data_IF_027922820318
#
_entry.id   IF_027922820318
#
_cell.length_a   1.000
_cell.length_b   1.000
_cell.length_c   1.000
_cell.angle_alpha   90.00
_cell.angle_beta   90.00
_cell.angle_gamma   90.00
#
_symmetry.space_group_name_H-M   'P 1'
#
loop_
_entity.id
_entity.type
_entity.pdbx_description
1 polymer ?
#
# COMPACT_ATOMS: atom_id res chain seq x y z
N UNK A 1 14.99 33.36 -1.71
CA UNK A 1 14.59 32.25 -1.56
C UNK A 1 13.72 31.29 -2.58
N UNK A 2 14.86 30.72 -3.22
CA UNK A 2 14.64 29.58 -4.64
C UNK A 2 14.37 28.49 -3.55
N UNK A 3 13.38 27.66 -3.42
CA UNK A 3 13.19 26.21 -3.40
C UNK A 3 14.49 25.44 -3.40
N UNK A 4 15.25 24.26 -2.54
CA UNK A 4 16.23 24.37 -3.23
C UNK A 4 16.23 22.74 -3.91
N UNK A 5 17.01 23.10 -5.38
CA UNK A 5 16.51 21.59 -5.93
C UNK A 5 17.42 20.27 -5.38
N UNK A 6 16.74 19.68 -4.68
CA UNK A 6 16.89 18.71 -3.98
C UNK A 6 17.40 17.69 -5.08
N UNK A 7 18.31 17.12 -5.25
CA UNK A 7 19.19 15.81 -5.87
C UNK A 7 18.90 15.22 -5.33
N UNK A 8 17.94 14.65 -5.33
CA UNK A 8 17.59 12.95 -4.77
C UNK A 8 18.94 11.73 -5.70
N UNK A 9 19.72 11.12 -4.42
CA UNK A 9 20.21 10.37 -4.68
C UNK A 9 19.50 9.34 -5.37
N UNK A 10 20.68 8.76 -6.81
CA UNK A 10 20.40 8.07 -7.91
C UNK A 10 19.16 6.73 -6.97
N UNK A 11 19.65 6.13 -6.46
CA UNK A 11 18.79 5.35 -5.49
C UNK A 11 17.53 5.36 -5.33
N UNK A 12 17.08 6.55 -4.62
CA UNK A 12 15.42 7.44 -4.41
C UNK A 12 14.95 7.62 -5.88
N UNK A 13 15.45 7.81 -6.88
CA UNK A 13 14.52 8.35 -7.95
C UNK A 13 14.42 6.44 -8.65
N UNK A 14 15.08 5.82 -7.91
CA UNK A 14 14.75 4.16 -8.94
C UNK A 14 13.96 3.89 -8.35
N UNK A 15 13.29 3.86 -6.77
CA UNK A 15 12.57 3.80 -6.06
C UNK A 15 11.12 4.75 -6.29
N UNK A 16 11.29 5.67 -6.43
CA UNK A 16 9.76 7.44 -6.95
C UNK A 16 9.72 6.45 -8.20
N UNK A 17 10.49 5.57 -9.25
CA UNK A 17 9.71 4.99 -10.27
C UNK A 17 8.88 4.11 -10.04
N UNK A 18 8.60 3.61 -9.27
CA UNK A 18 7.71 2.36 -8.57
C UNK A 18 6.40 3.31 -8.60
N UNK A 19 6.01 4.83 -7.79
CA UNK A 19 4.90 5.38 -8.39
C UNK A 19 4.60 5.65 -8.91
N UNK A 20 5.28 5.89 -10.18
CA UNK A 20 4.37 5.69 -11.51
C UNK A 20 3.87 4.92 -12.09
N UNK A 21 4.20 3.88 -11.48
CA UNK A 21 3.72 2.46 -11.93
C UNK A 21 2.07 1.89 -11.15
N UNK A 22 2.34 2.40 -9.84
CA UNK A 22 1.55 2.04 -8.68
C UNK A 22 0.45 3.39 -9.06
N UNK A 23 0.50 4.68 -9.70
CA UNK A 23 -0.32 5.70 -10.14
C UNK A 23 -0.44 4.90 -11.50
N UNK A 24 -0.19 4.50 -12.26
CA UNK A 24 -0.78 3.98 -13.30
C UNK A 24 -1.69 3.17 -13.07
N UNK A 25 -1.18 1.87 -12.04
CA UNK A 25 -2.51 0.92 -11.69
C UNK A 25 -3.86 1.83 -10.95
N UNK A 26 -3.43 2.77 -10.56
CA UNK A 26 -4.82 3.73 -9.83
C UNK A 26 -5.30 4.29 -10.85
N UNK A 27 -4.85 4.86 -11.99
CA UNK A 27 -5.26 5.36 -12.64
C UNK A 27 -6.97 4.38 -13.71
N UNK A 28 -6.11 2.90 -13.73
CA UNK A 28 -6.90 2.30 -14.99
C UNK A 28 -8.04 1.72 -14.18
N UNK A 29 -7.91 1.41 -12.55
CA UNK A 29 -8.55 0.86 -11.93
C UNK A 29 -9.78 1.87 -11.97
N UNK A 30 -9.64 3.44 -11.44
CA UNK A 30 -10.46 4.28 -11.37
C UNK A 30 -10.93 4.78 -12.50
N UNK A 31 -10.76 4.94 -13.75
CA UNK A 31 -11.65 5.55 -14.70
C UNK A 31 -12.15 4.00 -15.92
N UNK A 32 -11.29 3.30 -15.52
CA UNK A 32 -11.66 1.75 -16.46
C UNK A 32 -11.92 0.80 -15.88
N UNK A 33 -13.04 0.40 -14.63
CA UNK A 33 -12.97 -0.59 -13.42
C UNK A 33 -13.25 -1.34 -14.19
N UNK A 34 -13.81 -1.48 -15.41
CA UNK A 34 -14.99 -2.90 -15.66
C UNK A 34 -13.89 -3.39 -16.93
N UNK A 35 -12.59 -2.95 -16.97
CA UNK A 35 -11.73 -3.97 -17.82
C UNK A 35 -10.82 -3.94 -17.38
N UNK A 36 -10.18 -3.28 -15.94
CA UNK A 36 -9.30 -3.73 -15.08
C UNK A 36 -9.40 -4.49 -13.69
N UNK A 37 -10.69 -4.00 -13.06
CA UNK A 37 -11.43 -4.59 -11.99
C UNK A 37 -11.94 -5.91 -12.37
N UNK A 38 -13.28 -6.03 -12.91
CA UNK A 38 -14.22 -7.28 -13.49
C UNK A 38 -13.20 -8.05 -14.64
N UNK A 39 -12.88 -7.10 -15.54
CA UNK A 39 -11.82 -7.92 -16.67
C UNK A 39 -11.07 -8.25 -15.91
N UNK A 40 -10.14 -8.30 -15.16
CA UNK A 40 -8.62 -8.56 -14.64
C UNK A 40 -7.94 -8.56 -15.58
N UNK A 41 -7.73 -7.01 -16.92
CA UNK A 41 -6.73 -7.62 -17.36
C UNK A 41 -5.74 -6.91 -17.03
N UNK A 42 -3.94 -7.73 -17.15
CA UNK A 42 -3.04 -6.76 -16.91
C UNK A 42 -2.40 -6.29 -18.34
N UNK A 43 -1.95 -5.49 -18.20
CA UNK A 43 -0.74 -4.51 -19.06
C UNK A 43 0.35 -5.02 -19.66
N UNK A 44 0.45 -5.80 -21.12
CA UNK A 44 1.22 -7.02 -21.30
C UNK A 44 2.17 -6.12 -21.89
N UNK A 45 2.69 -5.06 -21.70
CA UNK A 45 3.84 -4.19 -21.49
C UNK A 45 4.88 -4.30 -20.22
N UNK A 46 4.46 -4.64 -19.43
CA UNK A 46 4.56 -4.78 -17.94
C UNK A 46 5.52 -5.92 -17.72
N UNK A 47 6.98 -5.74 -16.87
CA UNK A 47 7.40 -6.38 -16.15
C UNK A 47 6.74 -7.48 -15.01
N UNK A 48 7.32 -8.77 -14.97
CA UNK A 48 6.36 -9.16 -13.67
C UNK A 48 6.25 -8.38 -12.60
N UNK A 49 7.22 -7.74 -11.96
CA UNK A 49 7.90 -6.82 -11.04
C UNK A 49 6.77 -5.73 -11.21
N UNK A 50 6.80 -5.29 -12.09
CA UNK A 50 5.34 -3.53 -12.94
C UNK A 50 4.61 -4.43 -12.86
N UNK A 51 3.77 -5.31 -12.72
CA UNK A 51 2.69 -5.85 -12.76
C UNK A 51 2.17 -5.94 -11.17
N UNK A 52 2.91 -6.27 -10.50
CA UNK A 52 2.87 -6.47 -8.62
C UNK A 52 2.28 -5.47 -8.76
N UNK A 53 3.42 -4.26 -8.86
CA UNK A 53 3.48 -2.73 -8.24
C UNK A 53 2.24 -2.03 -8.81
N UNK A 54 1.54 -2.42 -10.45
CA UNK A 54 0.34 -2.03 -10.38
C UNK A 54 -0.80 -2.06 -10.05
N UNK A 55 -1.12 -3.14 -9.48
CA UNK A 55 -1.71 -3.82 -7.94
C UNK A 55 -2.15 -3.25 -7.18
N UNK A 56 -0.85 -2.64 -6.58
CA UNK A 56 -0.80 -1.92 -5.23
C UNK A 56 -1.66 -0.65 -5.88
N UNK A 57 -1.31 0.05 -7.01
CA UNK A 57 -2.12 1.11 -7.59
C UNK A 57 -3.58 0.64 -8.09
N UNK A 58 -3.59 -0.62 -8.47
CA UNK A 58 -5.45 -0.97 -8.69
C UNK A 58 -6.03 -1.08 -7.04
N UNK A 59 -5.24 -1.95 -6.23
CA UNK A 59 -5.64 -1.80 -4.95
C UNK A 59 -6.21 -0.42 -3.89
N UNK A 60 -5.33 0.33 -3.98
CA UNK A 60 -5.99 1.73 -3.82
C UNK A 60 -6.92 2.24 -4.59
N UNK A 61 -7.45 1.75 -5.95
CA UNK A 61 -8.24 2.60 -6.70
C UNK A 61 -10.02 1.89 -6.19
N UNK A 62 -9.70 0.46 -5.49
CA UNK A 62 -11.10 -0.06 -5.32
C UNK A 62 -11.46 0.80 -3.72
N UNK A 63 -10.87 1.52 -2.83
CA UNK A 63 -10.97 2.38 -1.85
C UNK A 63 -12.12 3.28 -2.77
N UNK A 64 -11.31 3.70 -3.59
CA UNK A 64 -12.55 5.40 -4.25
C UNK A 64 -13.65 4.49 -5.29
N UNK A 65 -13.57 3.55 -5.44
CA UNK A 65 -14.86 2.97 -6.65
C UNK A 65 -15.49 2.13 -6.00
N UNK A 66 -15.49 1.50 -4.86
CA UNK A 66 -16.26 1.12 -3.82
C UNK A 66 -16.76 1.87 -2.72
N UNK A 67 -16.19 3.33 -2.90
CA UNK A 67 -16.66 4.10 -1.89
C UNK A 67 -16.60 3.99 -0.31
N UNK A 68 -14.90 3.36 -0.45
CA UNK A 68 -14.69 2.83 1.35
C UNK A 68 -15.43 1.87 1.34
N UNK A 69 -16.51 1.33 0.50
CA UNK A 69 -17.36 -0.27 1.41
C UNK A 69 -16.62 -1.06 1.57
N UNK A 70 -16.26 -1.64 2.67
CA UNK A 70 -15.36 -2.78 3.18
C UNK A 70 -15.90 -4.31 3.09
N UNK A 71 -16.95 -4.44 3.02
CA UNK A 71 -17.83 -5.52 1.90
C UNK A 71 -17.61 -5.63 0.63
N UNK A 72 -18.23 -4.62 0.41
CA UNK A 72 -18.17 -4.59 -1.76
C UNK A 72 -16.31 -4.76 -1.53
N UNK A 73 -15.64 -4.59 -1.18
CA UNK A 73 -14.53 -4.07 -1.58
C UNK A 73 -13.67 -5.66 -1.10
N UNK A 74 -13.91 -5.96 -0.27
CA UNK A 74 -13.71 -7.84 0.16
C UNK A 74 -14.56 -8.94 -1.20
N UNK A 75 -15.77 -8.64 -1.40
CA UNK A 75 -16.20 -9.49 -2.18
C UNK A 75 -15.55 -9.11 -4.02
N UNK A 76 -15.25 -8.02 -4.24
CA UNK A 76 -14.24 -7.59 -5.03
C UNK A 76 -12.96 -8.30 -5.24
N UNK A 77 -12.22 -8.36 -4.03
CA UNK A 77 -10.56 -9.14 -3.75
C UNK A 77 -11.13 -10.66 -3.78
N UNK A 78 -12.25 -11.26 -3.43
CA UNK A 78 -12.42 -12.19 -3.47
C UNK A 78 -12.21 -13.11 -4.70
N UNK A 79 -12.95 -12.16 -5.77
CA UNK A 79 -13.20 -12.38 -7.19
C UNK A 79 -11.40 -12.55 -7.65
N UNK A 80 -10.69 -11.68 -7.38
CA UNK A 80 -9.33 -11.87 -7.66
C UNK A 80 -8.22 -13.30 -8.30
N UNK A 81 -7.38 -13.18 -9.08
CA UNK A 81 -6.63 -14.59 -8.85
C UNK A 81 -5.50 -14.23 -7.29
N UNK A 82 -5.56 -15.21 -6.72
CA UNK A 82 -4.89 -15.35 -5.45
C UNK A 82 -3.32 -14.78 -5.39
N UNK A 83 -2.66 -15.15 -6.88
CA UNK A 83 -0.98 -14.11 -6.77
C UNK A 83 -1.72 -12.70 -6.78
N UNK A 84 -2.50 -12.19 -7.41
CA UNK A 84 -2.91 -10.45 -7.23
C UNK A 84 -3.12 -9.83 -5.84
N UNK A 85 -3.57 -10.75 -5.16
CA UNK A 85 -4.73 -10.15 -3.71
C UNK A 85 -3.31 -9.62 -2.73
N UNK A 86 -2.31 -9.90 -2.67
CA UNK A 86 -1.24 -9.32 -1.53
C UNK A 86 -1.07 -7.89 -1.84
N UNK A 87 -0.75 -7.74 -3.56
CA UNK A 87 -0.47 -6.48 -3.75
C UNK A 87 -1.59 -5.35 -3.52
N UNK A 88 -2.97 -6.26 -4.29
CA UNK A 88 -4.02 -5.12 -4.01
C UNK A 88 -4.50 -4.79 -2.40
N UNK A 89 -4.21 -5.86 -1.63
CA UNK A 89 -4.15 -5.72 -0.27
C UNK A 89 -3.60 -4.50 -0.09
N UNK A 90 -2.24 -3.89 -0.06
CA UNK A 90 -1.03 -3.30 0.20
C UNK A 90 -1.77 -1.82 -0.25
N UNK A 91 -2.21 -1.69 -1.20
CA UNK A 91 -3.02 -0.79 -2.24
C UNK A 91 -4.19 -0.14 -1.16
N UNK A 92 -5.15 -1.24 -0.76
CA UNK A 92 -6.29 -0.98 -0.36
C UNK A 92 -5.52 -0.13 1.43
N UNK A 93 -4.89 -0.76 2.03
CA UNK A 93 -4.22 -0.18 3.55
C UNK A 93 -4.05 0.83 3.29
N UNK A 94 -2.86 1.45 2.12
CA UNK A 94 -2.72 2.94 1.58
C UNK A 94 -3.60 3.84 1.59
N UNK A 95 -5.03 3.27 0.82
CA UNK A 95 -6.13 4.01 0.44
C UNK A 95 -6.64 4.51 2.00
N UNK A 96 -6.87 3.28 2.56
CA UNK A 96 -7.32 3.35 4.03
C UNK A 96 -7.31 4.55 4.78
N UNK A 97 -5.90 4.31 5.07
CA UNK A 97 -5.24 5.40 6.38
C UNK A 97 -4.38 6.28 5.43
N UNK A 98 -4.47 6.87 4.02
CA UNK A 98 -4.63 8.06 3.72
C UNK A 98 -5.73 9.03 3.18
N UNK A 99 -6.72 8.10 2.82
CA UNK A 99 -7.77 9.22 2.41
C UNK A 99 -9.22 9.21 3.65
N UNK A 100 -9.15 7.66 4.05
CA UNK A 100 -10.05 7.62 5.35
C UNK A 100 -11.27 7.20 4.75
N UNK A 101 -12.53 7.94 5.46
CA UNK A 101 -14.18 7.87 4.95
C UNK A 101 -14.97 7.25 5.85
N UNK A 102 -13.96 6.09 6.70
CA UNK A 102 -14.66 5.13 7.24
C UNK A 102 -14.41 5.22 8.90
N UNK A 103 -15.69 4.33 9.48
CA UNK A 103 -14.94 4.77 11.06
C UNK A 103 -14.29 3.56 11.59
N UNK A 104 -13.74 3.36 12.89
CA UNK A 104 -13.03 2.21 13.45
C UNK A 104 -13.41 1.09 13.28
N UNK A 105 -14.51 0.48 13.03
CA UNK A 105 -15.02 -0.65 13.29
C UNK A 105 -15.10 -0.95 11.94
N UNK A 106 -15.20 -0.30 11.13
CA UNK A 106 -15.02 -0.77 9.34
C UNK A 106 -13.52 -1.50 9.48
N UNK A 107 -12.90 -0.38 9.89
CA UNK A 107 -11.23 -0.63 9.65
C UNK A 107 -10.72 -2.23 10.39
N UNK A 108 -11.43 -2.35 11.46
CA UNK A 108 -11.56 -3.64 12.08
C UNK A 108 -11.65 -4.68 11.37
N UNK A 109 -13.34 -4.34 10.24
CA UNK A 109 -14.05 -5.54 9.70
C UNK A 109 -12.95 -5.89 8.51
N UNK A 110 -12.11 -4.55 7.92
CA UNK A 110 -11.17 -4.66 7.00
C UNK A 110 -9.86 -5.33 7.32
N UNK A 111 -9.35 -5.19 8.45
CA UNK A 111 -8.34 -6.27 9.02
C UNK A 111 -8.66 -7.38 9.28
N UNK A 112 -9.81 -8.18 9.52
CA UNK A 112 -10.69 -9.24 9.71
C UNK A 112 -10.28 -10.09 8.50
N UNK A 113 -10.95 -9.18 7.53
CA UNK A 113 -10.98 -9.74 6.13
C UNK A 113 -10.10 -9.90 5.44
N UNK A 114 -8.85 -9.26 5.70
CA UNK A 114 -7.29 -9.44 5.18
C UNK A 114 -6.67 -10.51 5.28
N UNK A 115 -6.83 -11.05 6.78
CA UNK A 115 -6.07 -12.63 7.20
C UNK A 115 -4.85 -12.36 7.07
N UNK A 116 -4.67 -13.72 6.27
CA UNK A 116 -3.28 -13.84 5.88
C UNK A 116 -2.55 -12.30 5.02
N UNK A 117 -3.04 -11.63 4.54
CA UNK A 117 -2.80 -10.59 3.99
C UNK A 117 -2.70 -9.27 5.05
N UNK A 118 -3.21 -9.44 6.06
CA UNK A 118 -2.47 -8.29 7.41
C UNK A 118 -1.37 -7.54 7.05
N UNK A 119 -0.17 -8.35 6.80
CA UNK A 119 1.48 -7.84 6.66
C UNK A 119 1.25 -6.87 5.08
N UNK A 120 0.50 -6.94 4.27
CA UNK A 120 0.78 -6.37 3.11
C UNK A 120 -0.46 -5.38 3.25
N UNK A 121 -1.51 -5.42 3.57
CA UNK A 121 -2.34 -4.49 4.60
C UNK A 121 -1.74 -3.27 5.00
N UNK A 122 -1.23 -3.72 6.27
CA UNK A 122 -0.62 -3.17 6.95
C UNK A 122 0.31 -1.96 7.05
N UNK A 123 1.15 -2.63 5.85
CA UNK A 123 2.72 -2.75 5.32
C UNK A 123 1.56 -1.11 4.31
N UNK A 124 0.99 -1.02 3.69
CA UNK A 124 0.19 -0.31 2.90
C UNK A 124 -0.38 0.91 3.67
N UNK A 125 -0.88 0.82 4.89
CA UNK A 125 -0.97 1.60 6.36
C UNK A 125 0.04 2.60 6.77
N UNK A 126 1.08 2.12 6.85
CA UNK A 126 2.70 2.36 7.01
C UNK A 126 3.16 3.55 5.76
N UNK A 127 3.05 3.15 4.93
CA UNK A 127 3.36 4.17 3.75
C UNK A 127 2.50 5.45 3.64
N UNK A 128 1.20 5.47 3.98
CA UNK A 128 -0.10 6.77 3.93
C UNK A 128 0.67 7.34 5.47
N UNK A 129 0.70 6.59 6.53
CA UNK A 129 1.69 7.63 7.68
C UNK A 129 2.78 8.19 7.50
N UNK A 130 4.20 7.38 6.29
CA UNK A 130 4.80 8.12 6.07
C UNK A 130 4.64 9.23 5.54
N UNK A 131 3.89 9.15 4.46
CA UNK A 131 3.52 10.48 3.42
C UNK A 131 2.98 11.89 3.81
N UNK A 132 2.05 11.55 4.86
CA UNK A 132 1.48 12.34 5.94
C UNK A 132 2.29 12.78 6.66
N UNK A 133 3.21 12.30 7.30
CA UNK A 133 4.43 12.62 8.31
C UNK A 133 5.32 13.31 7.53
N UNK A 134 5.93 13.03 6.18
CA UNK A 134 6.93 14.28 5.27
C UNK A 134 5.59 14.92 4.89
N UNK A 135 4.81 15.22 4.77
CA UNK A 135 3.84 16.28 4.09
C UNK A 135 4.01 17.01 5.36
N UNK A 136 4.13 16.87 6.49
CA UNK A 136 3.86 17.67 7.83
C UNK A 136 2.30 17.64 8.05
N UNK A 137 1.47 16.66 7.66
CA UNK A 137 -0.04 17.16 8.04
C UNK A 137 -0.83 15.70 8.32
N UNK A 138 -0.68 15.54 9.50
CA UNK A 138 -0.91 14.67 10.51
C UNK A 138 -2.49 14.51 10.42
N UNK A 139 -3.29 13.66 10.24
CA UNK A 139 -4.38 13.49 10.45
C UNK A 139 -5.09 12.06 10.81
N UNK A 140 -6.24 12.76 11.71
CA UNK A 140 -6.41 11.50 12.62
C UNK A 140 -7.11 10.22 12.20
N UNK A 141 -7.74 10.12 10.91
CA UNK A 141 -7.93 8.86 10.01
C UNK A 141 -6.68 8.11 10.03
N UNK A 142 -5.59 8.61 9.86
CA UNK A 142 -4.83 8.01 9.54
C UNK A 142 -3.84 7.28 10.96
N UNK A 143 -4.29 8.03 11.87
CA UNK A 143 -3.67 7.49 13.29
C UNK A 143 -4.67 6.79 13.47
N UNK A 144 -5.96 6.24 13.46
CA UNK A 144 -6.70 5.19 13.58
C UNK A 144 -6.56 4.21 13.06
N UNK A 145 -6.10 4.55 11.61
CA UNK A 145 -5.82 3.38 10.65
C UNK A 145 -4.72 2.52 11.11
N UNK A 146 -3.56 3.32 11.73
CA UNK A 146 -2.55 2.65 12.12
C UNK A 146 -2.25 1.96 13.56
N UNK A 147 -3.26 2.44 14.17
CA UNK A 147 -3.28 1.51 15.13
C UNK A 147 -4.23 0.09 15.36
N UNK A 148 -5.48 0.21 14.30
CA UNK A 148 -5.72 -0.88 13.96
C UNK A 148 -5.52 -1.67 13.24
N UNK A 149 -4.64 -0.97 12.24
CA UNK A 149 -4.15 -2.23 11.03
C UNK A 149 -2.13 -2.22 11.30
N UNK A 150 -1.93 -1.64 12.00
CA UNK A 150 -0.27 -1.76 12.17
C UNK A 150 0.04 -1.85 13.94
N UNK A 151 -1.08 -1.75 14.71
CA UNK A 151 -0.80 -2.10 15.83
C UNK A 151 -0.28 -1.10 16.61
N UNK A 152 0.01 0.38 16.71
CA UNK A 152 0.72 1.18 16.92
C UNK A 152 0.78 2.31 15.84
N UNK A 153 1.00 3.71 16.86
CA UNK A 153 0.47 4.68 16.50
C UNK A 153 1.13 5.25 14.70
N UNK A 154 0.81 6.35 13.79
CA UNK A 154 1.39 6.77 13.02
C UNK A 154 2.56 6.82 12.81
N UNK A 155 3.06 7.72 13.57
CA UNK A 155 4.48 7.93 14.14
C UNK A 155 5.50 6.69 13.26
N UNK A 156 4.98 5.58 14.82
CA UNK A 156 5.95 4.79 14.75
C UNK A 156 5.87 3.79 13.54
N UNK A 157 4.22 3.58 13.12
CA UNK A 157 4.57 3.14 11.57
C UNK A 157 5.03 3.89 10.68
N UNK A 158 5.23 4.76 10.58
CA UNK A 158 6.18 5.61 9.55
C UNK A 158 7.32 5.61 9.80
N UNK A 159 8.31 5.85 11.35
CA UNK A 159 9.57 5.52 11.59
C UNK A 159 9.73 3.86 10.97
N UNK A 160 9.00 2.65 11.02
CA UNK A 160 9.23 0.95 10.19
C UNK A 160 9.58 1.77 8.69
N UNK A 161 8.88 2.88 8.68
CA UNK A 161 9.59 2.12 7.12
C UNK A 161 11.06 3.22 6.62
N UNK A 162 11.16 3.95 7.74
CA UNK A 162 12.76 4.53 7.53
C UNK A 162 13.50 4.07 7.96
N UNK A 163 13.61 2.60 8.87
CA UNK A 163 14.42 1.62 9.16
C UNK A 163 14.45 0.80 8.31
N UNK A 164 13.22 0.55 7.80
CA UNK A 164 13.39 -0.81 6.36
C UNK A 164 14.29 -0.07 5.32
N UNK A 165 13.85 1.22 5.33
CA UNK A 165 15.19 1.97 4.31
C UNK A 165 16.77 1.57 4.20
N UNK A 166 16.79 1.06 5.36
CA UNK A 166 18.34 1.73 5.64
C UNK A 166 19.17 0.07 4.94
N UNK A 167 20.37 0.24 4.63
CA UNK A 167 21.06 -0.45 3.74
C UNK A 167 20.13 -1.88 2.98
N UNK A 168 19.57 -1.04 1.58
CA UNK A 168 19.14 -1.76 0.75
C UNK A 168 19.91 -1.98 -0.24
N UNK A 169 19.82 -3.22 -0.77
CA UNK A 169 20.67 -3.76 -1.90
C UNK A 169 20.43 -3.32 -3.19
N UNK A 170 21.02 -2.26 -3.77
CA UNK A 170 20.77 -1.76 -5.05
C UNK A 170 20.96 -2.83 -6.49
N UNK A 171 21.79 -3.45 -6.23
CA UNK A 171 22.09 -4.48 -7.64
C UNK A 171 22.02 -6.06 -7.34
N UNK A 172 20.50 -6.11 -6.39
CA UNK A 172 20.44 -7.71 -6.21
C UNK A 172 19.26 -7.74 -7.41
N UNK A 173 19.14 -9.33 -7.02
CA UNK A 173 17.99 -9.87 -8.28
C UNK A 173 16.69 -9.47 -8.13
N UNK A 174 16.21 -9.07 -7.09
CA UNK A 174 14.89 -8.73 -6.43
C UNK A 174 14.98 -6.95 -6.46
N UNK A 175 14.01 -5.96 -6.95
CA UNK A 175 14.25 -4.65 -6.97
C UNK A 175 13.89 -4.36 -5.61
N UNK A 176 15.26 -3.41 -5.30
CA UNK A 176 15.15 -2.68 -3.48
C UNK A 176 13.75 -2.58 -2.93
N UNK A 177 13.14 -1.65 -4.11
CA UNK A 177 11.26 -1.41 -3.60
C UNK A 177 10.72 -2.55 -2.96
N UNK A 178 11.22 -4.01 -3.62
CA UNK A 178 10.25 -5.36 -3.20
C UNK A 178 10.96 -5.54 -1.66
N UNK A 179 11.80 -5.44 -1.80
CA UNK A 179 12.85 -5.57 -0.54
C UNK A 179 12.55 -5.00 0.79
N UNK A 180 12.59 -3.57 0.27
CA UNK A 180 11.87 -2.40 1.47
C UNK A 180 10.34 -3.00 2.20
N UNK A 181 9.64 -3.04 0.58
CA UNK A 181 8.28 -3.74 1.64
C UNK A 181 8.38 -4.84 2.55
N UNK A 182 8.89 -6.31 1.52
CA UNK A 182 8.83 -7.33 2.46
C UNK A 182 9.23 -7.36 4.08
N UNK A 183 10.86 -5.93 4.50
CA UNK A 183 11.18 -6.07 5.55
C UNK A 183 10.43 -5.42 6.45
N UNK A 184 9.18 -4.17 5.69
CA UNK A 184 7.79 -3.66 6.30
C UNK A 184 6.87 -5.12 7.02
N UNK A 185 6.12 -5.31 5.98
CA UNK A 185 5.89 -6.36 5.72
C UNK A 185 6.00 -7.50 7.21
N UNK A 186 7.58 -8.05 7.25
CA UNK A 186 8.07 -8.97 8.20
C UNK A 186 7.56 -8.49 9.41
N UNK A 187 7.59 -6.65 9.98
CA UNK A 187 7.49 -6.09 11.09
C UNK A 187 6.06 -6.67 12.00
N UNK A 188 4.79 -7.14 10.96
CA UNK A 188 3.55 -7.02 10.78
C UNK A 188 3.09 -8.61 10.61
N UNK A 189 4.11 -9.45 10.38
CA UNK A 189 3.91 -10.90 10.41
C UNK A 189 4.20 -11.20 11.82
N UNK A 190 4.95 -10.70 12.86
CA UNK A 190 5.44 -11.17 13.74
C UNK A 190 5.19 -10.72 14.80
N UNK A 191 3.98 -10.21 14.73
CA UNK A 191 2.67 -9.64 16.05
C UNK A 191 1.88 -10.92 16.14
N UNK A 192 1.42 -11.86 15.57
CA UNK A 192 1.20 -13.08 15.64
C UNK A 192 0.97 -13.99 16.89
N UNK A 193 2.19 -14.22 17.63
CA UNK A 193 2.07 -14.91 19.01
C UNK A 193 2.27 -13.74 20.12
N UNK A 194 0.93 -14.06 20.66
CA UNK A 194 0.52 -13.85 22.30
C UNK A 194 -1.11 -13.93 22.36
N UNK A 195 -0.68 -15.39 22.22
CA UNK A 195 -2.67 -15.41 22.83
C UNK A 195 -2.11 -15.74 24.32
#
# INVERSE_FOLDING_TARGET
>A
HEPGNETYPKSIERLLGWLAIDGYGFHQGYFHWLRYVEGQVMPSRLSDYAQRVFDQGLGRSLWFVDGADVARIQKTLRGFHPRRRADLWSGIGLACAYAGGVDRAAIEALRTGAGSYLPQLAQGAAFAAKARSRAGNPALHTEIACQVLCGMSALAAAEITDIALKDLPMDGALPAYEIWRQRIQNQFAAGGLTA
#
